data_IF_734772280489
#
_entry.id   IF_734772280489
#
_cell.length_a   1.000
_cell.length_b   1.000
_cell.length_c   1.000
_cell.angle_alpha   90.00
_cell.angle_beta   90.00
_cell.angle_gamma   90.00
#
_symmetry.space_group_name_H-M   'P 1'
#
loop_
_entity.id
_entity.type
_entity.pdbx_description
1 polymer ?
#
# COMPACT_ATOMS: atom_id res chain seq x y z
N UNK A 1 32.40 20.25 -30.09
CA UNK A 1 32.80 20.58 -28.58
C UNK A 1 31.81 20.75 -27.63
N UNK A 2 30.86 19.38 -27.78
CA UNK A 2 29.65 18.98 -26.81
C UNK A 2 30.21 18.63 -25.19
N UNK A 3 29.93 19.73 -23.95
CA UNK A 3 30.07 19.62 -23.03
C UNK A 3 28.70 18.53 -22.66
N UNK A 4 28.94 16.91 -22.30
CA UNK A 4 27.93 16.29 -22.00
C UNK A 4 27.84 16.63 -20.23
N UNK A 5 26.07 17.48 -20.18
CA UNK A 5 26.00 17.43 -18.43
C UNK A 5 25.57 16.33 -17.66
N UNK A 6 26.81 15.51 -16.78
CA UNK A 6 26.35 14.57 -16.00
C UNK A 6 25.32 15.06 -15.07
N UNK A 7 24.09 14.41 -14.70
CA UNK A 7 23.32 15.11 -13.78
C UNK A 7 23.12 13.57 -12.67
N UNK A 8 23.88 13.04 -12.64
CA UNK A 8 24.35 12.55 -11.46
C UNK A 8 23.16 13.13 -10.26
N UNK A 9 22.13 12.91 -10.44
CA UNK A 9 20.85 13.31 -8.98
C UNK A 9 21.07 12.14 -8.21
N UNK A 10 21.58 11.89 -7.35
CA UNK A 10 21.94 11.09 -6.55
C UNK A 10 20.59 11.07 -5.51
N UNK A 11 19.60 9.78 -5.93
CA UNK A 11 18.17 9.86 -5.22
C UNK A 11 18.98 8.86 -3.80
N UNK A 12 19.06 9.79 -3.04
CA UNK A 12 19.28 9.07 -1.44
C UNK A 12 18.00 9.19 -0.60
N UNK A 13 17.30 7.46 -0.90
CA UNK A 13 16.43 6.71 -0.66
C UNK A 13 16.35 6.44 0.64
N UNK A 14 15.02 6.52 1.55
CA UNK A 14 14.77 5.99 3.03
C UNK A 14 15.37 5.03 3.71
N UNK A 15 16.53 4.67 2.86
CA UNK A 15 16.92 3.16 2.94
C UNK A 15 18.17 2.80 4.16
N UNK A 16 18.63 4.25 5.15
CA UNK A 16 19.64 4.27 5.84
C UNK A 16 18.87 3.69 7.18
N UNK A 17 17.45 3.40 7.69
CA UNK A 17 17.26 3.51 8.86
C UNK A 17 16.76 1.78 9.03
N UNK A 18 16.27 0.90 8.01
CA UNK A 18 15.81 -0.17 7.96
C UNK A 18 16.71 -1.47 8.33
N UNK A 19 18.39 -0.99 8.82
CA UNK A 19 19.41 -2.13 9.13
C UNK A 19 19.11 -2.49 10.58
N UNK A 20 18.46 -1.76 11.49
CA UNK A 20 18.12 -2.00 12.71
C UNK A 20 17.24 -2.77 13.75
N UNK A 21 16.33 -3.25 13.04
CA UNK A 21 15.07 -3.85 13.67
C UNK A 21 14.91 -5.67 13.34
N UNK A 22 16.30 -6.26 13.43
CA UNK A 22 16.27 -7.84 13.55
C UNK A 22 16.62 -8.18 14.72
N UNK A 23 15.85 -7.75 15.80
CA UNK A 23 15.79 -8.17 17.23
C UNK A 23 14.67 -9.12 17.27
N UNK A 24 14.67 -9.98 17.94
CA UNK A 24 13.14 -10.62 18.57
C UNK A 24 12.00 -11.42 17.62
N UNK A 25 12.58 -12.79 17.11
CA UNK A 25 11.15 -13.64 16.82
C UNK A 25 11.90 -14.29 17.38
N UNK A 26 11.28 -15.04 18.78
CA UNK A 26 11.30 -15.85 19.90
C UNK A 26 10.73 -16.83 19.46
N UNK A 27 11.06 -18.03 18.43
CA UNK A 27 10.40 -19.52 18.96
C UNK A 27 10.69 -20.37 19.72
N UNK A 28 9.14 -19.71 20.34
CA UNK A 28 8.95 -21.14 21.95
C UNK A 28 8.08 -22.11 21.24
N UNK A 29 9.06 -23.20 20.81
CA UNK A 29 8.65 -24.61 21.13
C UNK A 29 7.63 -24.89 21.93
N UNK A 30 6.65 -25.33 21.71
CA UNK A 30 5.64 -26.18 22.65
C UNK A 30 4.92 -27.62 22.02
N UNK A 31 5.37 -28.23 21.97
CA UNK A 31 4.82 -29.92 22.07
C UNK A 31 3.42 -29.61 22.49
N UNK A 32 2.44 -30.70 21.46
CA UNK A 32 1.48 -31.68 21.80
C UNK A 32 1.02 -32.01 22.95
N UNK A 33 -0.56 -32.06 23.13
CA UNK A 33 -1.57 -32.74 23.51
C UNK A 33 -2.80 -32.42 22.69
N UNK A 34 -3.52 -33.97 22.64
CA UNK A 34 -5.07 -34.59 21.85
C UNK A 34 -5.32 -34.49 22.82
N UNK A 35 -6.71 -35.40 22.93
CA UNK A 35 -8.02 -34.87 22.89
C UNK A 35 -8.89 -35.14 24.27
N UNK A 36 -10.02 -34.17 24.55
CA UNK A 36 -10.91 -34.46 25.52
C UNK A 36 -12.21 -34.27 25.08
N UNK A 37 -12.94 -34.84 24.03
CA UNK A 37 -14.74 -34.98 24.08
C UNK A 37 -15.19 -34.70 25.37
N UNK A 38 -16.14 -33.79 24.83
CA UNK A 38 -17.69 -33.74 25.54
C UNK A 38 -18.80 -33.02 24.88
N UNK A 39 -19.68 -33.87 24.94
CA UNK A 39 -21.42 -33.58 24.22
C UNK A 39 -21.97 -33.01 25.55
N UNK A 40 -22.51 -31.93 25.42
CA UNK A 40 -23.63 -31.50 25.91
C UNK A 40 -24.57 -30.36 24.89
N UNK A 41 -25.89 -30.74 24.53
CA UNK A 41 -27.08 -30.27 24.68
C UNK A 41 -27.51 -29.25 25.45
N UNK A 42 -27.91 -27.97 25.02
CA UNK A 42 -28.57 -27.12 25.21
C UNK A 42 -29.61 -26.34 24.22
N UNK A 43 -30.75 -26.47 24.47
CA UNK A 43 -32.13 -25.81 23.87
C UNK A 43 -32.16 -24.52 23.39
N UNK A 44 -32.76 -23.59 22.90
CA UNK A 44 -32.90 -22.67 22.03
C UNK A 44 -33.59 -21.47 22.95
N UNK A 45 -33.36 -20.47 23.52
CA UNK A 45 -34.45 -19.69 24.11
C UNK A 45 -34.86 -18.36 23.42
N UNK A 46 -35.63 -18.44 22.95
CA UNK A 46 -36.24 -17.14 22.51
C UNK A 46 -35.43 -15.53 22.37
N UNK A 47 -36.23 -14.93 21.09
CA UNK A 47 -35.73 -13.45 21.47
C UNK A 47 -36.68 -12.51 22.39
N UNK A 48 -36.57 -11.37 22.27
CA UNK A 48 -37.32 -10.38 22.21
C UNK A 48 -36.77 -9.12 20.99
N UNK A 49 -38.21 -8.54 20.60
CA UNK A 49 -38.21 -8.12 19.12
C UNK A 49 -37.79 -6.79 20.15
N UNK A 50 -36.86 -5.70 19.28
CA UNK A 50 -36.49 -4.61 19.44
C UNK A 50 -36.62 -3.50 18.35
N UNK A 51 -37.18 -3.11 18.13
CA UNK A 51 -37.19 -1.73 17.52
C UNK A 51 -36.66 -0.80 17.46
N UNK A 52 -35.65 -0.32 16.70
CA UNK A 52 -34.80 1.02 16.25
C UNK A 52 -34.36 0.99 15.47
N UNK A 53 -34.91 2.64 15.06
CA UNK A 53 -35.22 3.29 13.57
C UNK A 53 -33.68 3.75 13.58
N UNK A 54 -33.29 4.15 11.95
CA UNK A 54 -32.94 4.94 11.35
C UNK A 54 -31.42 5.31 11.21
N UNK A 55 -30.59 4.99 10.26
CA UNK A 55 -30.49 5.79 8.98
C UNK A 55 -29.78 6.79 8.88
N UNK A 56 -28.75 5.75 8.27
CA UNK A 56 -27.01 6.40 8.09
C UNK A 56 -26.92 5.33 6.24
N UNK A 57 -27.39 6.47 5.43
CA UNK A 57 -27.66 6.10 4.03
C UNK A 57 -26.31 5.89 3.64
N UNK A 58 -25.42 4.72 3.61
CA UNK A 58 -24.76 3.62 3.42
C UNK A 58 -24.92 3.95 1.53
N UNK A 59 -24.45 4.80 1.03
CA UNK A 59 -24.49 4.22 -0.51
C UNK A 59 -24.50 2.88 -0.61
N UNK A 60 -25.18 2.50 -1.19
CA UNK A 60 -24.87 0.58 -1.45
C UNK A 60 -24.57 0.61 -3.28
N UNK A 61 -22.91 1.03 -2.78
CA UNK A 61 -21.99 1.11 -4.13
C UNK A 61 -21.62 0.04 -4.74
N UNK A 62 -22.98 -0.74 -5.16
CA UNK A 62 -22.76 -2.39 -5.42
C UNK A 62 -21.27 -2.50 -6.58
N UNK A 63 -20.51 -3.45 -5.75
CA UNK A 63 -19.29 -3.49 -6.49
C UNK A 63 -19.44 -3.93 -7.83
N UNK A 64 -18.34 -3.62 -8.28
CA UNK A 64 -18.03 -3.67 -9.97
C UNK A 64 -17.62 -5.12 -10.09
N UNK A 65 -18.14 -5.60 -11.41
CA UNK A 65 -16.85 -7.15 -11.35
C UNK A 65 -15.95 -6.39 -12.48
N UNK A 66 -14.76 -7.44 -12.32
CA UNK A 66 -13.47 -6.84 -12.82
C UNK A 66 -12.98 -7.76 -13.35
N UNK A 67 -12.13 -7.20 -14.18
CA UNK A 67 -10.86 -8.00 -15.44
C UNK A 67 -9.50 -7.92 -14.89
N UNK A 68 -8.71 -8.99 -14.67
CA UNK A 68 -7.25 -8.94 -14.76
C UNK A 68 -7.13 -10.10 -15.75
N UNK A 69 -5.88 -9.23 -15.74
CA UNK A 69 -4.86 -9.76 -16.58
C UNK A 69 -3.38 -9.97 -15.85
N UNK A 70 -1.93 -10.91 -16.23
CA UNK A 70 -0.90 -10.86 -15.88
C UNK A 70 -0.02 -10.45 -17.18
N UNK A 71 0.24 -9.28 -16.78
CA UNK A 71 0.89 -8.45 -18.70
C UNK A 71 2.14 -7.87 -18.40
N UNK A 72 3.07 -7.80 -19.62
CA UNK A 72 4.61 -6.96 -19.28
C UNK A 72 4.13 -5.56 -19.33
N UNK A 73 5.23 -4.57 -18.26
CA UNK A 73 4.52 -3.49 -17.85
C UNK A 73 5.73 -2.58 -17.91
N UNK A 74 6.79 -2.89 -17.81
CA UNK A 74 8.31 -2.76 -17.62
C UNK A 74 9.14 -3.53 -18.08
N UNK A 75 10.51 -3.01 -18.91
CA UNK A 75 11.67 -3.77 -19.37
C UNK A 75 12.57 -2.80 -18.04
N UNK A 76 13.50 -3.64 -16.95
CA UNK A 76 14.29 -3.46 -16.51
C UNK A 76 15.43 -4.12 -16.51
N UNK A 77 16.41 -3.22 -17.20
CA UNK A 77 17.87 -3.92 -18.12
C UNK A 77 17.64 -4.46 -19.28
N UNK A 78 17.36 -5.98 -19.06
CA UNK A 78 17.16 -6.45 -20.40
C UNK A 78 15.80 -7.79 -20.03
N UNK A 79 15.05 -7.50 -18.66
CA UNK A 79 14.25 -8.09 -17.97
C UNK A 79 13.08 -7.65 -18.29
N UNK A 80 11.46 -8.29 -19.02
CA UNK A 80 10.66 -7.88 -18.69
C UNK A 80 9.86 -8.09 -16.94
N UNK A 81 9.39 -6.81 -16.90
CA UNK A 81 8.15 -6.95 -15.20
C UNK A 81 7.36 -7.51 -15.77
N UNK A 82 6.83 -8.05 -15.33
CA UNK A 82 4.84 -8.74 -15.27
C UNK A 82 4.74 -8.32 -14.02
N UNK A 83 3.18 -7.46 -14.12
CA UNK A 83 2.24 -7.01 -13.01
C UNK A 83 1.17 -7.45 -13.13
N UNK A 84 0.17 -7.29 -11.94
CA UNK A 84 -0.98 -7.39 -11.85
C UNK A 84 -2.07 -6.36 -12.29
N UNK A 85 -2.66 -6.13 -13.85
CA UNK A 85 -3.54 -5.07 -14.14
C UNK A 85 -4.93 -5.90 -14.22
N UNK A 86 -5.67 -4.73 -13.35
CA UNK A 86 -7.08 -5.07 -13.05
C UNK A 86 -8.11 -3.80 -12.79
N UNK A 87 -9.11 -4.05 -13.79
CA UNK A 87 -10.18 -2.53 -14.11
C UNK A 87 -11.51 -2.91 -13.84
N UNK A 88 -11.90 -2.27 -14.13
CA UNK A 88 -13.85 -2.70 -13.89
C UNK A 88 -14.41 -3.50 -15.33
N UNK A 89 -15.27 -4.58 -15.48
CA UNK A 89 -15.41 -5.37 -16.74
C UNK A 89 -16.15 -4.20 -17.71
N UNK A 90 -17.26 -3.51 -16.75
CA UNK A 90 -18.00 -2.18 -17.66
C UNK A 90 -17.34 -1.02 -17.71
N UNK A 91 -16.03 -0.81 -17.91
CA UNK A 91 -15.26 0.22 -17.75
C UNK A 91 -15.58 0.50 -19.45
N UNK A 92 -15.93 2.17 -19.98
CA UNK A 92 -16.04 2.17 -21.42
C UNK A 92 -15.09 3.70 -21.30
N UNK A 93 -14.60 4.36 -20.61
CA UNK A 93 -13.97 5.37 -20.12
C UNK A 93 -12.37 5.47 -19.79
N UNK A 94 -11.54 6.24 -19.83
CA UNK A 94 -10.01 5.46 -18.91
C UNK A 94 -10.60 6.13 -17.77
N UNK A 95 -10.38 5.68 -16.31
CA UNK A 95 -10.60 5.79 -15.49
C UNK A 95 -9.63 5.96 -14.62
N UNK A 96 -9.62 6.51 -12.91
CA UNK A 96 -7.55 6.97 -12.48
C UNK A 96 -7.46 6.07 -12.29
N UNK A 97 -6.12 5.79 -12.18
CA UNK A 97 -4.86 4.53 -12.01
C UNK A 97 -4.53 4.87 -10.09
N UNK A 98 -4.67 3.55 -10.09
CA UNK A 98 -3.67 3.19 -8.75
C UNK A 98 -2.55 2.01 -8.42
N UNK A 99 -1.56 2.85 -8.76
CA UNK A 99 -0.28 1.93 -8.49
C UNK A 99 0.01 1.50 -7.03
N UNK A 100 -0.10 -0.20 -7.26
CA UNK A 100 -0.11 -1.00 -5.65
C UNK A 100 1.17 -1.90 -5.84
N UNK A 101 1.20 -1.29 -4.24
CA UNK A 101 3.36 -1.78 -4.37
C UNK A 101 3.15 -2.60 -3.14
N UNK A 102 3.82 -4.22 -3.39
CA UNK A 102 3.47 -5.21 -2.69
C UNK A 102 3.92 -5.45 -1.09
N UNK A 103 3.53 -5.75 -0.17
CA UNK A 103 4.37 -6.09 1.01
C UNK A 103 5.88 -6.87 0.84
N UNK A 104 6.62 -6.87 1.54
CA UNK A 104 7.95 -7.66 1.78
C UNK A 104 7.92 -9.23 0.94
N UNK A 105 6.44 -9.65 1.23
CA UNK A 105 6.89 -11.31 0.54
C UNK A 105 6.39 -11.28 -1.06
N UNK A 106 6.58 -10.42 -1.80
CA UNK A 106 6.43 -10.02 -3.00
C UNK A 106 4.94 -10.06 -3.61
N UNK A 107 4.53 -9.84 -5.02
CA UNK A 107 3.23 -9.89 -6.04
C UNK A 107 2.61 -10.78 -5.48
N UNK A 108 2.18 -11.58 -4.12
CA UNK A 108 1.17 -12.59 -3.94
C UNK A 108 -0.22 -12.23 -4.08
N UNK A 109 -0.86 -13.87 -3.77
CA UNK A 109 -2.99 -13.17 -3.82
C UNK A 109 -3.31 -12.35 -3.13
N UNK A 110 -2.58 -12.10 -1.77
CA UNK A 110 -3.09 -10.85 -0.75
C UNK A 110 -3.49 -9.87 -1.50
N UNK A 111 -2.04 -9.39 -1.93
CA UNK A 111 -1.97 -7.88 -3.12
C UNK A 111 -2.98 -7.72 -4.27
N UNK A 112 -2.36 -9.32 -4.78
CA UNK A 112 -4.25 -9.39 -5.96
C UNK A 112 -5.29 -9.03 -5.65
N UNK A 113 -5.92 -9.55 -4.08
CA UNK A 113 -7.30 -9.41 -3.64
C UNK A 113 -7.79 -7.94 -3.62
N UNK A 114 -6.48 -7.43 -2.72
CA UNK A 114 -6.43 -6.14 -2.30
C UNK A 114 -6.76 -4.73 -3.58
N UNK A 115 -5.99 -5.73 -5.02
CA UNK A 115 -6.14 -4.86 -6.22
C UNK A 115 -7.42 -4.93 -6.91
N UNK A 116 -8.04 -6.27 -7.13
CA UNK A 116 -9.56 -6.58 -7.22
C UNK A 116 -10.66 -5.60 -6.80
N UNK A 117 -10.08 -5.74 -5.00
CA UNK A 117 -11.17 -4.79 -4.68
C UNK A 117 -11.12 -3.49 -4.77
N UNK A 118 -9.99 -2.85 -4.90
CA UNK A 118 -9.71 -1.82 -5.45
C UNK A 118 -10.47 -1.04 -6.93
N UNK A 119 -10.13 -2.02 -7.73
CA UNK A 119 -10.43 -2.04 -9.20
C UNK A 119 -12.69 -1.87 -9.27
N UNK A 120 -12.28 -2.75 -8.04
CA UNK A 120 -14.24 -3.00 -7.85
C UNK A 120 -14.96 -1.82 -7.71
N UNK A 121 -14.04 -0.71 -7.09
CA UNK A 121 -14.67 0.43 -6.25
C UNK A 121 -14.36 1.57 -7.64
N UNK A 122 -13.96 1.09 -8.86
CA UNK A 122 -14.49 1.96 -10.13
C UNK A 122 -12.52 2.49 -10.08
N UNK A 123 -11.12 1.92 -9.89
CA UNK A 123 -10.10 2.76 -10.29
C UNK A 123 -9.37 1.20 -11.61
N UNK A 124 -8.66 2.23 -12.16
CA UNK A 124 -7.46 1.18 -13.09
C UNK A 124 -6.18 0.64 -12.01
N UNK A 125 -6.06 -0.53 -11.96
CA UNK A 125 -5.07 -0.81 -10.88
C UNK A 125 -3.96 -1.40 -11.12
N UNK A 126 -2.61 -0.81 -11.04
CA UNK A 126 -1.69 -1.68 -11.46
C UNK A 126 -0.56 -2.04 -10.56
N UNK A 127 -0.57 -3.63 -9.72
CA UNK A 127 -0.02 -4.07 -8.71
C UNK A 127 1.55 -4.72 -9.52
N UNK A 128 2.44 -3.50 -9.00
CA UNK A 128 3.86 -3.84 -9.49
C UNK A 128 4.53 -5.15 -8.61
N UNK A 129 5.44 -5.48 -9.44
CA UNK A 129 6.24 -6.54 -9.11
C UNK A 129 7.48 -5.84 -9.11
N UNK A 130 8.21 -5.33 -7.95
CA UNK A 130 9.55 -4.96 -7.36
C UNK A 130 10.90 -6.17 -7.36
N UNK A 131 10.34 -7.79 -7.13
CA UNK A 131 10.53 -8.84 -6.97
C UNK A 131 11.28 -9.82 -7.89
N UNK A 132 11.43 -9.18 -9.36
CA UNK A 132 11.31 -9.66 -10.52
C UNK A 132 10.22 -11.49 -10.46
N UNK A 133 9.11 -11.49 -10.17
CA UNK A 133 8.31 -12.56 -10.21
C UNK A 133 8.72 -13.41 -9.10
N UNK A 134 9.78 -13.08 -8.15
CA UNK A 134 9.60 -13.90 -6.92
C UNK A 134 8.79 -13.38 -5.73
N UNK A 135 8.06 -14.49 -5.06
CA UNK A 135 7.17 -14.40 -3.75
C UNK A 135 8.14 -15.36 -2.60
N UNK A 136 8.28 -15.19 -1.40
CA UNK A 136 9.30 -15.22 -0.49
C UNK A 136 8.21 -16.00 0.45
N UNK A 137 8.78 -17.54 0.40
CA UNK A 137 7.91 -18.63 0.89
C UNK A 137 8.05 -18.72 2.73
N UNK A 138 8.79 -17.76 3.24
CA UNK A 138 8.99 -17.38 4.56
C UNK A 138 9.71 -16.24 4.44
N UNK A 139 9.89 -15.90 6.20
CA UNK A 139 10.32 -14.43 6.44
C UNK A 139 11.65 -14.25 5.80
N UNK A 140 12.74 -15.38 6.28
CA UNK A 140 14.16 -15.05 5.95
C UNK A 140 14.41 -14.54 3.95
N UNK A 141 13.37 -15.98 3.13
CA UNK A 141 13.55 -15.18 2.04
C UNK A 141 12.89 -14.07 1.62
N UNK A 142 11.57 -13.67 2.41
CA UNK A 142 11.42 -12.00 2.28
C UNK A 142 12.15 -11.14 2.64
N UNK A 143 12.51 -10.99 3.79
CA UNK A 143 13.97 -10.14 4.46
C UNK A 143 15.24 -10.21 2.72
N UNK A 144 15.94 -10.95 2.66
CA UNK A 144 16.63 -11.24 1.10
C UNK A 144 16.27 -10.65 0.27
N UNK A 145 14.75 -10.67 -0.63
CA UNK A 145 14.19 -10.14 -1.52
C UNK A 145 14.52 -8.52 -0.90
N UNK A 146 13.56 -7.97 -0.16
CA UNK A 146 13.33 -6.78 0.31
C UNK A 146 14.87 -6.23 0.28
N UNK A 147 15.89 -6.60 1.24
CA UNK A 147 17.21 -6.13 1.23
C UNK A 147 18.01 -6.04 -0.34
N UNK A 148 17.42 -6.51 -0.99
CA UNK A 148 18.13 -6.57 -2.51
C UNK A 148 17.37 -5.16 -3.06
N UNK A 149 16.45 -4.79 -3.35
CA UNK A 149 16.06 -3.75 -2.95
C UNK A 149 16.39 -2.67 -2.75
N UNK A 150 16.26 -2.82 -1.26
CA UNK A 150 17.03 -1.60 -0.55
C UNK A 150 18.63 -1.32 -0.61
N UNK A 151 19.28 -2.17 -1.14
CA UNK A 151 20.73 -2.07 -1.45
C UNK A 151 20.98 -1.51 -3.21
N UNK A 152 19.84 -2.24 -3.72
CA UNK A 152 20.42 -1.16 -5.58
C UNK A 152 18.59 -1.07 -5.67
N UNK A 153 18.32 0.27 -5.34
CA UNK A 153 17.05 0.91 -5.38
C UNK A 153 16.36 1.58 -6.55
N UNK A 154 17.34 1.36 -8.05
CA UNK A 154 17.48 2.02 -9.19
C UNK A 154 16.92 1.15 -9.78
N UNK A 155 16.94 -0.14 -10.19
CA UNK A 155 16.22 -0.52 -10.53
C UNK A 155 14.74 -0.41 -10.66
N UNK A 156 14.68 -0.72 -8.80
CA UNK A 156 12.71 -0.46 -8.75
C UNK A 156 12.13 0.83 -8.75
N UNK A 157 13.50 1.68 -8.79
CA UNK A 157 13.21 3.12 -9.15
C UNK A 157 12.48 3.52 -10.77
N UNK A 158 12.89 2.50 -11.49
CA UNK A 158 13.02 2.55 -13.05
C UNK A 158 11.72 1.65 -13.06
N UNK A 159 11.30 0.82 -12.44
CA UNK A 159 10.05 0.40 -12.78
C UNK A 159 8.92 0.91 -12.32
N UNK A 160 9.14 1.63 -11.03
CA UNK A 160 8.12 2.25 -10.73
C UNK A 160 7.73 3.39 -11.76
N UNK A 161 8.38 4.10 -12.32
CA UNK A 161 8.65 5.36 -13.65
C UNK A 161 7.69 4.08 -14.83
N UNK A 162 8.55 2.92 -15.30
CA UNK A 162 7.68 2.65 -16.22
C UNK A 162 6.16 2.34 -16.08
N UNK A 163 6.11 1.65 -14.59
CA UNK A 163 4.31 1.26 -14.01
C UNK A 163 3.92 2.82 -14.55
N UNK A 164 4.03 3.92 -13.71
CA UNK A 164 3.30 5.19 -13.88
C UNK A 164 3.28 5.42 -15.40
N UNK A 165 4.24 5.43 -16.27
CA UNK A 165 4.06 5.76 -17.93
C UNK A 165 2.78 4.39 -18.61
N UNK A 166 3.18 3.60 -17.82
CA UNK A 166 1.84 2.28 -18.51
C UNK A 166 0.64 2.77 -18.10
N UNK A 167 0.50 3.05 -16.34
CA UNK A 167 -0.71 3.74 -16.50
C UNK A 167 -1.74 4.73 -16.75
N UNK A 168 -0.06 5.32 -16.93
CA UNK A 168 -1.02 7.28 -17.59
C UNK A 168 -0.95 7.11 -19.26
N UNK A 169 -0.26 6.23 -19.78
CA UNK A 169 -0.19 6.88 -21.33
C UNK A 169 -0.52 5.43 -22.19
N UNK A 170 -0.49 4.30 -21.60
CA UNK A 170 -0.72 2.91 -22.08
C UNK A 170 -2.64 3.11 -21.68
N UNK A 171 -2.56 3.15 -20.60
CA UNK A 171 -4.19 2.90 -20.04
C UNK A 171 -5.12 4.21 -20.14
N UNK A 172 -4.38 4.97 -20.30
CA UNK A 172 -4.81 6.24 -20.53
C UNK A 172 -5.66 7.18 -19.47
N UNK A 173 -4.81 6.58 -17.87
CA UNK A 173 -5.72 7.47 -16.82
C UNK A 173 -5.40 8.76 -16.64
N UNK A 174 -6.87 8.89 -16.22
CA UNK A 174 -6.48 10.78 -16.02
C UNK A 174 -5.75 11.17 -14.88
N UNK A 175 -5.76 10.36 -13.96
CA UNK A 175 -4.96 10.48 -12.77
C UNK A 175 -4.45 9.24 -12.04
N UNK A 176 -2.86 9.59 -11.41
CA UNK A 176 -2.56 8.70 -10.93
C UNK A 176 -2.48 8.73 -9.43
N UNK A 177 -2.54 7.74 -8.85
CA UNK A 177 -2.06 7.43 -6.94
C UNK A 177 -1.72 6.28 -7.20
N UNK A 178 -0.35 6.45 -5.77
CA UNK A 178 0.07 5.26 -5.28
C UNK A 178 -0.69 4.03 -4.31
N UNK A 179 -0.66 3.21 -3.74
CA UNK A 179 -0.81 2.64 -2.53
C UNK A 179 0.03 1.86 -2.23
N UNK A 180 0.40 1.70 -1.17
CA UNK A 180 1.01 0.41 -0.51
C UNK A 180 1.49 -0.08 0.99
N UNK A 181 1.85 -1.55 1.53
CA UNK A 181 1.84 -1.60 2.58
C UNK A 181 2.94 -1.95 3.32
N UNK A 182 3.50 -1.67 4.32
CA UNK A 182 4.95 -2.17 4.90
C UNK A 182 6.01 -1.55 4.07
N UNK A 183 6.66 -2.55 3.57
CA UNK A 183 7.66 -2.38 2.38
C UNK A 183 7.13 -1.46 1.26
N UNK A 184 6.00 -1.74 0.41
CA UNK A 184 5.19 -1.63 -0.27
C UNK A 184 4.56 0.11 -0.21
N UNK A 185 4.68 0.64 1.65
CA UNK A 185 4.16 1.56 1.85
C UNK A 185 5.29 2.74 1.83
N UNK A 186 6.83 2.08 2.11
CA UNK A 186 8.09 2.82 2.22
C UNK A 186 8.03 3.27 0.80
N UNK A 187 7.54 2.28 -0.05
CA UNK A 187 7.77 2.66 -1.87
C UNK A 187 6.69 3.72 -2.35
N UNK A 188 5.59 3.27 -1.67
CA UNK A 188 4.39 4.94 -2.06
C UNK A 188 5.02 6.19 -1.55
N UNK A 189 5.76 6.27 -0.58
CA UNK A 189 6.39 7.48 -0.09
C UNK A 189 7.53 7.54 -1.56
N UNK A 190 8.27 6.85 -1.32
CA UNK A 190 9.52 7.28 -2.04
C UNK A 190 8.96 7.29 -3.97
N UNK A 191 7.93 6.63 -3.98
CA UNK A 191 6.99 6.88 -5.46
C UNK A 191 6.61 8.93 -5.74
N UNK A 192 6.20 8.84 -4.67
CA UNK A 192 5.88 10.16 -4.66
C UNK A 192 7.10 11.43 -4.45
N UNK A 193 8.16 10.92 -4.06
CA UNK A 193 9.36 11.81 -4.19
C UNK A 193 10.37 11.69 -5.45
N UNK A 194 9.88 10.71 -6.37
CA UNK A 194 10.39 9.82 -7.42
C UNK A 194 9.85 10.99 -8.44
N UNK A 195 7.86 10.94 -8.58
CA UNK A 195 7.47 11.51 -9.28
C UNK A 195 6.73 12.73 -8.47
N UNK A 196 7.63 13.63 -8.58
CA UNK A 196 7.14 14.55 -7.50
C UNK A 196 5.79 15.65 -8.26
N UNK A 197 5.88 15.66 -9.58
CA UNK A 197 4.88 16.50 -10.06
C UNK A 197 3.84 15.84 -10.85
N UNK A 198 3.71 14.30 -11.08
CA UNK A 198 3.30 13.45 -11.96
C UNK A 198 1.94 12.20 -11.01
N UNK A 199 1.98 12.40 -9.46
CA UNK A 199 1.28 12.20 -8.88
C UNK A 199 0.06 12.92 -8.26
N UNK A 200 -1.13 12.36 -7.92
CA UNK A 200 -2.15 13.08 -7.53
C UNK A 200 -2.21 12.57 -6.01
N UNK A 201 -1.92 11.46 -5.71
CA UNK A 201 -2.17 10.68 -4.30
C UNK A 201 -1.31 9.27 -4.14
N UNK A 202 -0.83 9.53 -3.00
CA UNK A 202 0.07 8.66 -2.03
C UNK A 202 -1.24 7.71 -1.04
N UNK A 203 -0.77 7.02 -0.59
CA UNK A 203 -1.55 6.03 0.69
C UNK A 203 -0.34 5.41 1.26
N UNK A 204 -0.15 5.24 2.27
CA UNK A 204 1.08 4.37 3.18
C UNK A 204 0.35 3.84 4.03
N UNK A 205 0.87 2.50 4.40
CA UNK A 205 0.32 1.38 5.16
C UNK A 205 1.42 0.90 6.03
N UNK A 206 1.42 1.52 7.52
CA UNK A 206 2.35 1.03 8.32
C UNK A 206 3.99 1.40 7.37
N UNK A 207 4.24 1.81 6.30
CA UNK A 207 5.29 2.30 5.71
C UNK A 207 6.35 3.23 6.82
N UNK A 208 8.04 2.93 6.59
CA UNK A 208 8.76 3.36 7.10
C UNK A 208 8.39 5.19 6.77
N UNK A 209 8.89 6.12 7.82
CA UNK A 209 8.21 7.78 7.03
C UNK A 209 9.34 8.73 7.40
N UNK A 210 10.01 9.43 6.51
CA UNK A 210 10.37 9.99 6.80
C UNK A 210 10.44 11.97 7.25
N UNK A 211 10.81 12.19 8.54
CA UNK A 211 10.92 14.15 8.59
C UNK A 211 12.21 14.60 8.24
N UNK A 212 12.27 14.36 6.81
CA UNK A 212 13.68 15.32 6.50
C UNK A 212 12.62 16.21 5.38
N UNK A 213 12.88 17.11 5.84
CA UNK A 213 11.81 18.52 4.70
C UNK A 213 12.33 18.76 3.50
N UNK A 214 14.05 18.74 3.51
CA UNK A 214 14.60 18.91 1.89
C UNK A 214 13.95 17.92 1.22
N UNK A 215 14.02 16.03 1.60
CA UNK A 215 13.10 15.34 0.29
C UNK A 215 11.74 15.38 0.58
N UNK A 216 11.05 15.46 1.45
CA UNK A 216 9.48 15.66 1.52
C UNK A 216 8.99 17.49 0.54
N UNK A 217 10.09 18.14 0.33
CA UNK A 217 9.92 19.56 -0.08
C UNK A 217 9.22 19.18 -1.77
N UNK A 218 9.84 18.49 -2.70
CA UNK A 218 9.18 18.37 -3.68
C UNK A 218 8.14 17.83 -4.06
N UNK A 219 7.53 16.72 -3.26
CA UNK A 219 6.48 16.12 -3.25
C UNK A 219 5.08 17.46 -3.31
N UNK A 220 4.57 16.72 -4.49
CA UNK A 220 3.17 17.51 -4.31
C UNK A 220 1.64 17.05 -3.97
N UNK A 221 1.81 15.61 -4.57
CA UNK A 221 1.12 14.22 -4.06
C UNK A 221 0.41 15.15 -2.55
N UNK A 222 -1.14 14.93 -2.59
CA UNK A 222 -1.87 14.41 -1.28
C UNK A 222 -1.46 13.39 -0.73
N UNK A 223 -1.21 13.50 0.76
CA UNK A 223 -0.79 12.02 1.82
C UNK A 223 -1.28 11.70 2.38
N UNK A 224 -1.87 10.07 2.62
CA UNK A 224 -2.68 9.58 3.35
C UNK A 224 -1.60 8.86 4.27
N UNK A 225 -1.46 8.44 5.60
CA UNK A 225 -0.58 7.46 6.41
C UNK A 225 -1.83 6.97 7.29
N UNK A 226 -1.72 5.62 7.67
CA UNK A 226 -1.98 4.99 8.52
C UNK A 226 -0.85 3.72 9.23
N UNK A 227 -0.91 4.46 10.45
CA UNK A 227 0.17 3.73 11.32
C UNK A 227 -0.25 3.05 12.62
N UNK A 228 0.05 2.18 13.57
CA UNK A 228 -0.49 1.85 14.78
C UNK A 228 0.56 1.71 16.03
N UNK A 229 -0.15 2.82 16.78
CA UNK A 229 0.49 2.93 18.29
C UNK A 229 1.25 2.18 18.78
N UNK A 230 1.08 0.51 18.46
CA UNK A 230 2.10 -0.30 19.39
C UNK A 230 3.01 -0.82 18.53
N UNK A 231 3.24 -0.54 16.91
CA UNK A 231 4.00 -0.98 15.89
C UNK A 231 5.26 -1.12 16.41
N UNK A 232 6.11 -1.37 16.54
CA UNK A 232 7.89 -1.98 17.32
C UNK A 232 8.72 -1.12 16.06
N UNK A 233 8.41 -1.50 14.91
CA UNK A 233 9.17 -0.94 13.74
C UNK A 233 9.19 0.44 13.36
N UNK A 234 7.96 0.84 13.32
CA UNK A 234 7.42 2.38 13.46
C UNK A 234 7.19 3.12 14.70
N UNK A 235 7.85 3.12 15.33
CA UNK A 235 7.78 4.40 16.31
C UNK A 235 7.01 5.44 16.07
N UNK A 236 6.12 5.85 16.98
CA UNK A 236 4.73 7.24 17.01
C UNK A 236 6.06 8.15 17.19
N UNK A 237 6.91 8.53 17.88
CA UNK A 237 7.79 9.43 17.24
C UNK A 237 8.39 9.78 15.91
N UNK A 238 8.66 8.63 15.30
CA UNK A 238 8.76 8.63 13.74
C UNK A 238 7.69 9.20 12.58
N UNK A 239 6.69 9.03 12.98
CA UNK A 239 5.28 9.00 12.63
C UNK A 239 5.05 10.73 12.34
N UNK A 240 5.09 11.01 14.03
CA UNK A 240 5.19 12.84 14.33
C UNK A 240 6.04 13.93 13.56
N UNK A 241 7.18 12.97 13.68
CA UNK A 241 8.02 13.82 13.02
C UNK A 241 7.71 14.23 11.16
N UNK A 242 7.21 13.05 11.06
CA UNK A 242 6.76 13.11 9.50
C UNK A 242 5.76 14.08 9.22
N UNK A 243 4.92 13.96 10.49
CA UNK A 243 3.75 14.91 10.37
C UNK A 243 4.24 16.75 10.52
N UNK A 244 4.93 16.63 11.58
CA UNK A 244 5.48 17.97 12.02
C UNK A 244 6.53 19.03 10.58
N UNK A 245 6.75 17.79 9.78
CA UNK A 245 7.67 18.24 8.54
C UNK A 245 6.71 18.57 7.52
N UNK A 246 5.50 17.40 7.19
CA UNK A 246 4.54 17.89 6.31
C UNK A 246 4.07 19.17 6.35
N UNK A 247 3.41 19.66 7.80
CA UNK A 247 3.19 20.65 8.38
C UNK A 247 3.79 21.98 7.90
N UNK A 248 5.03 21.82 8.69
CA UNK A 248 5.91 23.01 7.69
C UNK A 248 6.19 23.62 6.72
N UNK A 249 5.65 22.45 5.93
CA UNK A 249 6.15 22.25 4.30
C UNK A 249 4.29 22.90 3.43
N UNK A 250 3.76 22.56 4.37
CA UNK A 250 1.83 23.20 4.07
C UNK A 250 1.70 21.86 2.90
N UNK A 251 2.29 20.91 3.29
CA UNK A 251 1.69 19.73 2.60
C UNK A 251 0.49 19.32 3.00
N UNK A 252 -0.06 18.74 1.51
CA UNK A 252 -1.66 18.33 1.99
C UNK A 252 -1.69 16.90 2.60
N UNK A 253 -2.17 16.73 3.37
CA UNK A 253 -2.10 15.41 4.13
C UNK A 253 -2.77 15.07 5.27
N UNK A 254 -3.33 13.15 5.28
CA UNK A 254 -4.18 12.79 6.95
C UNK A 254 -3.16 11.67 7.41
N UNK A 255 -2.78 11.65 8.04
CA UNK A 255 -2.01 10.25 9.33
C UNK A 255 -3.09 10.19 10.41
N UNK A 256 -3.15 9.10 10.41
CA UNK A 256 -3.85 8.42 11.50
C UNK A 256 -2.57 7.49 12.22
N UNK A 257 -2.88 7.43 13.34
CA UNK A 257 -2.04 6.19 14.27
C UNK A 257 -2.95 6.08 15.17
N UNK A 258 -3.21 4.92 15.14
CA UNK A 258 -4.67 3.84 15.57
C UNK A 258 -4.14 3.18 16.96
N UNK A 259 -4.44 3.30 17.96
CA UNK A 259 -4.40 2.98 19.82
C UNK A 259 -4.62 1.58 19.49
N UNK A 260 -3.87 0.91 20.15
CA UNK A 260 -3.63 -0.62 20.80
C UNK A 260 -3.39 -1.81 19.12
N UNK A 261 -2.94 -1.12 18.20
CA UNK A 261 -2.76 -1.88 16.47
C UNK A 261 -1.33 -1.53 16.46
N UNK A 262 -0.89 -2.81 15.83
CA UNK A 262 0.71 -3.30 15.37
C UNK A 262 1.13 -3.12 14.53
N UNK A 263 2.23 -3.39 13.51
CA UNK A 263 2.14 -3.33 12.08
C UNK A 263 1.86 -4.50 11.49
N UNK A 264 1.50 -4.28 9.87
CA UNK A 264 0.75 -5.64 9.29
C UNK A 264 -0.78 -5.89 9.79
N UNK A 265 -1.52 -4.72 10.68
CA UNK A 265 -3.14 -4.46 11.27
C UNK A 265 -3.82 -4.64 9.69
N UNK A 266 -3.87 -4.34 8.55
CA UNK A 266 -4.81 -4.02 7.73
C UNK A 266 -4.21 -5.61 6.66
N UNK A 267 -3.28 -6.44 7.14
CA UNK A 267 -3.26 -7.61 6.44
C UNK A 267 -3.72 -9.17 6.75
N UNK A 268 -5.16 -9.51 6.24
CA UNK A 268 -5.96 -10.26 7.01
C UNK A 268 -5.45 -11.88 6.74
N UNK A 269 -4.19 -11.95 6.51
CA UNK A 269 -3.06 -13.28 6.71
C UNK A 269 -2.16 -13.13 7.35
N UNK A 270 -2.19 -11.81 8.41
CA UNK A 270 -1.26 -11.65 9.62
C UNK A 270 -1.63 -12.02 10.50
N UNK A 271 -0.91 -12.44 11.67
CA UNK A 271 -1.39 -12.07 12.79
C UNK A 271 -2.19 -11.20 13.81
N UNK A 272 -1.36 -9.82 13.61
CA UNK A 272 -1.63 -8.70 13.82
C UNK A 272 -2.82 -7.67 13.03
N UNK A 273 -3.39 -8.41 12.06
CA UNK A 273 -4.94 -7.82 11.36
C UNK A 273 -5.89 -7.62 12.70
N UNK A 274 -6.55 -6.75 12.49
CA UNK A 274 -7.85 -6.34 13.08
C UNK A 274 -8.85 -5.54 12.06
N UNK A 275 -10.02 -6.55 11.84
CA UNK A 275 -10.49 -6.18 11.02
C UNK A 275 -11.41 -4.76 10.83
N UNK A 276 -11.80 -4.50 12.59
CA UNK A 276 -12.18 -2.88 12.34
C UNK A 276 -11.28 -1.82 11.93
N UNK A 277 -10.06 -2.03 12.59
CA UNK A 277 -9.22 -1.04 12.15
C UNK A 277 -8.97 -1.51 10.08
N UNK A 278 -8.68 -1.78 10.01
CA UNK A 278 -8.54 -2.49 8.40
C UNK A 278 -9.60 -1.78 7.84
N UNK A 279 -10.94 -2.29 7.78
CA UNK A 279 -11.59 -1.51 7.52
C UNK A 279 -12.04 0.07 7.61
N UNK A 280 -11.53 0.56 8.55
CA UNK A 280 -12.02 1.83 8.90
C UNK A 280 -11.03 2.47 8.10
N UNK A 281 -9.60 2.24 8.19
CA UNK A 281 -8.38 2.39 6.49
C UNK A 281 -8.66 2.20 5.73
N UNK A 282 -9.34 1.40 5.31
CA UNK A 282 -9.80 1.19 3.90
C UNK A 282 -10.75 2.30 3.50
N UNK A 283 -11.70 2.20 4.06
CA UNK A 283 -12.64 3.20 3.91
C UNK A 283 -12.18 5.12 3.93
N UNK A 284 -11.68 5.13 4.65
CA UNK A 284 -10.98 6.63 4.34
C UNK A 284 -10.04 6.21 3.00
N UNK A 285 -9.17 5.12 2.60
CA UNK A 285 -8.20 5.41 1.52
C UNK A 285 -9.35 5.40 0.31
N UNK A 286 -10.45 4.97 0.00
CA UNK A 286 -11.45 5.14 -0.94
C UNK A 286 -11.86 6.44 -0.75
N UNK A 287 -12.12 7.19 0.58
CA UNK A 287 -12.40 8.78 0.21
C UNK A 287 -11.32 9.54 -0.17
N UNK A 288 -10.18 9.24 0.19
CA UNK A 288 -9.39 10.08 -0.14
C UNK A 288 -8.75 10.03 -1.89
N UNK A 289 -8.48 8.48 -2.27
CA UNK A 289 -8.66 8.31 -3.35
C UNK A 289 -9.50 9.12 -4.42
N UNK A 290 -11.37 9.14 -4.14
CA UNK A 290 -11.62 9.76 -5.12
C UNK A 290 -11.35 11.07 -4.76
N UNK A 291 -11.46 11.83 -3.75
CA UNK A 291 -11.64 13.05 -3.57
C UNK A 291 -10.27 14.00 -4.28
N UNK A 292 -9.01 12.66 -4.51
CA UNK A 292 -7.76 13.36 -5.10
C UNK A 292 -7.47 12.77 -6.32
N UNK A 293 -8.07 12.14 -6.99
CA UNK A 293 -8.10 11.39 -8.23
C UNK A 293 -9.41 11.63 -9.31
N UNK A 294 -10.42 11.27 -8.79
CA UNK A 294 -11.63 11.57 -9.61
C UNK A 294 -11.53 13.35 -9.04
N UNK A 295 -12.05 13.93 -10.82
CA UNK A 295 -12.25 15.32 -10.62
C UNK A 295 -13.95 15.56 -10.51
N UNK A 296 -13.83 16.41 -9.59
CA UNK A 296 -15.33 17.41 -9.81
C UNK A 296 -15.60 17.13 -10.93
N UNK A 297 -17.19 16.83 -11.55
CA UNK A 297 -17.68 17.29 -12.95
C UNK A 297 -18.32 18.54 -12.24
N UNK A 298 -17.74 19.38 -12.81
CA UNK A 298 -19.18 20.68 -13.00
C UNK A 298 -19.94 20.27 -13.55
#
# INVERSE_FOLDING_TARGET
MLLKRNSGSGICLILAAMTLLLGACDIGDRTSAEPGQDAGTATPRAQPDGTASSGGAASDTQLRAVVSERLPYAEVGEELVYGYFVFPSDMIEPLPAVIVIHEWWGLNDTVRSMADRLAAEGFIVLAVDLFAGKVASGPEAARQLMLNVVEKPDPASENIRQAYDFVKNTAGAPSVGVLGWGFGGVWALNTAMLLPDDLEAAVIYYGQVIGDEDKLRPVNAAILGFFGATDRGIPVDSVQQFEAALERLRKDYEVSVYPGVSHSFANPTHRNYNADVAELAWNKTLEFLRANLIADTE
#
